data_IF_276611261037
#
_entry.id   IF_276611261037
#
_cell.length_a   1.000
_cell.length_b   1.000
_cell.length_c   1.000
_cell.angle_alpha   90.00
_cell.angle_beta   90.00
_cell.angle_gamma   90.00
#
_symmetry.space_group_name_H-M   'P 1'
#
loop_
_entity.id
_entity.type
_entity.pdbx_description
1 polymer ?
#
# COMPACT_ATOMS: atom_id res chain seq x y z
N UNK A 1 6.67 22.81 15.57
CA UNK A 1 5.23 22.67 15.85
C UNK A 1 5.17 21.02 15.29
N UNK A 2 5.22 20.13 16.24
CA UNK A 2 5.15 18.73 16.24
C UNK A 2 3.03 18.61 16.19
N UNK A 3 3.16 18.50 15.04
CA UNK A 3 1.44 17.95 14.79
C UNK A 3 1.15 16.55 15.43
N UNK A 4 0.21 17.39 16.68
CA UNK A 4 0.04 15.98 17.86
C UNK A 4 -0.91 14.82 16.81
N UNK A 5 -0.25 13.85 16.77
CA UNK A 5 -1.08 12.86 16.28
C UNK A 5 -2.44 12.31 17.20
N UNK A 6 -3.03 13.50 15.78
CA UNK A 6 -4.76 13.11 16.09
C UNK A 6 -5.22 11.88 16.47
N UNK A 7 -5.78 11.47 17.37
CA UNK A 7 -6.64 10.18 17.41
C UNK A 7 -7.51 9.71 15.97
N UNK A 8 -6.60 9.99 14.59
CA UNK A 8 -7.70 9.36 13.96
C UNK A 8 -9.14 8.46 14.19
N UNK A 9 -10.50 8.31 14.43
CA UNK A 9 -11.34 7.63 14.51
C UNK A 9 -10.86 6.58 13.57
N UNK A 10 -10.50 5.18 13.96
CA UNK A 10 -9.90 4.61 12.81
C UNK A 10 -10.90 3.13 13.43
N UNK A 11 -12.17 2.64 12.32
CA UNK A 11 -12.93 1.56 12.67
C UNK A 11 -12.11 0.55 12.04
N UNK A 12 -11.51 0.84 11.25
CA UNK A 12 -9.77 -0.91 11.02
C UNK A 12 -8.33 -0.62 11.27
N UNK A 13 -7.92 -1.55 11.96
CA UNK A 13 -6.67 -1.49 12.14
C UNK A 13 -5.50 -2.90 12.02
N UNK A 14 -4.11 -2.42 11.09
CA UNK A 14 -4.00 -3.80 11.27
C UNK A 14 -2.63 -3.43 12.20
N UNK A 15 -2.38 -4.96 12.48
CA UNK A 15 -1.76 -5.44 13.90
C UNK A 15 -0.69 -6.07 13.53
N UNK A 16 0.83 -5.34 13.73
CA UNK A 16 1.90 -6.42 13.63
C UNK A 16 1.99 -7.56 14.49
N UNK A 17 2.55 -8.51 13.83
CA UNK A 17 2.90 -9.45 14.60
C UNK A 17 4.31 -9.61 15.36
N UNK A 18 4.66 -10.25 16.85
CA UNK A 18 5.55 -10.53 17.52
C UNK A 18 6.12 -11.47 17.37
N UNK A 19 7.64 -11.96 17.32
CA UNK A 19 8.10 -13.12 17.06
C UNK A 19 8.94 -13.27 16.13
N UNK A 20 9.38 -14.45 16.03
CA UNK A 20 9.73 -15.11 14.65
C UNK A 20 9.18 -15.82 13.90
N UNK A 21 9.21 -15.34 12.67
CA UNK A 21 8.15 -16.13 11.84
C UNK A 21 9.57 -15.99 10.23
N UNK A 22 8.58 -17.47 9.57
CA UNK A 22 8.78 -17.50 8.57
C UNK A 22 9.13 -16.54 7.61
N UNK A 23 10.50 -16.82 6.47
CA UNK A 23 11.11 -15.83 5.87
C UNK A 23 9.49 -15.75 4.91
N UNK A 24 9.58 -14.00 4.29
CA UNK A 24 8.62 -13.58 3.67
C UNK A 24 6.91 -13.83 4.08
N UNK A 25 6.71 -13.71 5.30
CA UNK A 25 5.80 -13.33 6.61
C UNK A 25 5.45 -11.91 6.45
N UNK A 26 4.31 -11.75 6.16
CA UNK A 26 3.49 -10.34 6.18
C UNK A 26 3.91 -9.43 7.82
N UNK A 27 4.31 -8.77 7.58
CA UNK A 27 4.54 -8.12 9.29
C UNK A 27 3.40 -7.82 10.15
N UNK A 28 2.37 -7.19 9.38
CA UNK A 28 1.27 -7.25 10.04
C UNK A 28 0.35 -7.83 9.36
N UNK A 29 -1.13 -8.18 10.42
CA UNK A 29 -2.05 -9.20 10.07
C UNK A 29 -3.56 -8.14 10.16
N UNK A 30 -4.31 -8.51 9.26
CA UNK A 30 -5.24 -7.96 9.03
C UNK A 30 -5.65 -7.10 9.67
N UNK A 31 -7.18 -6.31 8.62
CA UNK A 31 -8.03 -5.22 9.16
C UNK A 31 -8.81 -5.51 10.38
N UNK A 32 -8.14 -5.28 11.25
CA UNK A 32 -9.15 -5.89 12.73
C UNK A 32 -9.97 -4.92 13.02
N UNK A 33 -11.47 -4.72 13.53
CA UNK A 33 -12.31 -3.72 14.36
C UNK A 33 -11.89 -3.36 15.35
N UNK A 34 -11.84 -2.02 15.66
CA UNK A 34 -11.67 -1.44 16.75
C UNK A 34 -12.78 -1.13 17.75
N UNK A 35 -13.22 -1.85 19.09
CA UNK A 35 -13.96 -1.75 19.44
C UNK A 35 -14.25 -0.24 20.79
N UNK A 36 -12.74 -0.68 21.34
CA UNK A 36 -12.51 1.21 21.94
C UNK A 36 -10.86 1.39 22.14
N UNK A 37 -11.00 2.79 22.49
CA UNK A 37 -9.37 3.04 22.51
C UNK A 37 -9.75 4.02 24.06
N UNK A 38 -8.39 3.76 24.27
CA UNK A 38 -7.82 4.60 24.79
C UNK A 38 -5.99 5.39 24.60
N UNK A 39 -5.45 6.24 25.45
CA UNK A 39 -4.68 7.16 25.31
C UNK A 39 -3.08 6.15 24.83
N UNK A 40 -3.05 4.99 25.16
CA UNK A 40 -2.00 3.94 24.89
C UNK A 40 -2.25 2.52 24.24
N UNK A 41 -3.72 2.09 24.17
CA UNK A 41 -4.21 1.23 24.10
C UNK A 41 -5.40 1.14 22.95
N UNK A 42 -5.48 0.35 22.68
CA UNK A 42 -6.86 -0.14 21.98
C UNK A 42 -7.38 -1.50 22.23
N UNK A 43 -8.89 -1.46 21.98
CA UNK A 43 -9.50 -2.97 22.41
C UNK A 43 -9.88 -3.27 21.04
N UNK A 44 -9.72 -4.52 20.01
CA UNK A 44 -10.01 -4.87 18.93
C UNK A 44 -10.22 -6.47 19.32
N UNK A 45 -10.98 -6.60 17.90
CA UNK A 45 -11.63 -7.92 18.07
C UNK A 45 -11.24 -9.03 17.06
N UNK A 46 -10.55 -9.90 17.49
CA UNK A 46 -9.68 -10.93 16.63
C UNK A 46 -9.97 -11.96 16.95
N UNK A 47 -11.30 -12.57 16.15
CA UNK A 47 -11.43 -14.50 16.11
C UNK A 47 -12.75 -14.22 16.63
N UNK A 48 -13.46 -13.52 17.24
CA UNK A 48 -14.60 -13.27 17.95
C UNK A 48 -13.90 -12.99 19.46
N UNK A 49 -12.65 -12.85 19.65
CA UNK A 49 -11.99 -12.42 21.21
C UNK A 49 -11.76 -10.92 21.00
N UNK A 50 -12.30 -10.35 22.53
CA UNK A 50 -11.33 -9.15 22.44
C UNK A 50 -9.87 -9.36 22.87
N UNK A 51 -9.19 -8.49 21.94
CA UNK A 51 -7.56 -8.31 22.71
C UNK A 51 -7.23 -6.56 22.59
N UNK A 52 -6.45 -6.64 23.68
CA UNK A 52 -5.89 -5.16 24.11
C UNK A 52 -4.95 -4.54 23.61
N UNK A 53 -4.06 -3.98 22.42
CA UNK A 53 -3.31 -3.57 21.97
C UNK A 53 -2.32 -1.95 22.30
N UNK A 54 -0.87 -2.39 22.19
CA UNK A 54 -0.54 -0.81 22.69
C UNK A 54 -0.43 -0.40 20.80
N UNK A 55 -0.48 1.27 20.90
CA UNK A 55 -0.81 2.38 20.10
C UNK A 55 0.77 1.91 18.70
N UNK A 56 1.81 1.62 19.76
CA UNK A 56 3.18 1.23 19.00
C UNK A 56 3.07 0.14 17.86
N UNK A 57 2.37 -0.98 18.08
CA UNK A 57 1.93 -2.15 17.10
C UNK A 57 0.56 -1.85 16.07
N UNK A 58 -0.15 -1.08 16.24
CA UNK A 58 -0.96 -0.65 15.68
C UNK A 58 -0.95 0.12 14.14
N UNK A 59 -1.46 -0.01 13.20
CA UNK A 59 -1.29 0.57 11.80
C UNK A 59 -2.38 1.26 11.77
N UNK A 60 -3.17 2.10 10.99
CA UNK A 60 -4.50 2.93 10.78
C UNK A 60 -4.68 2.09 9.61
N UNK A 61 -6.24 1.75 9.28
CA UNK A 61 -5.94 1.28 7.89
C UNK A 61 -8.02 1.77 7.45
N UNK A 62 -7.51 2.72 6.39
CA UNK A 62 -8.62 3.25 5.78
C UNK A 62 -9.43 2.18 4.89
N UNK A 63 -10.80 2.29 5.39
CA UNK A 63 -11.85 1.53 4.51
C UNK A 63 -12.07 2.69 3.54
N UNK A 64 -11.64 2.43 2.05
CA UNK A 64 -12.63 3.39 1.14
C UNK A 64 -14.00 3.12 0.75
N UNK A 65 -15.22 3.56 1.64
CA UNK A 65 -16.43 3.04 1.50
C UNK A 65 -16.56 3.49 0.09
N UNK A 66 -17.18 2.71 -0.56
CA UNK A 66 -17.74 2.29 -2.08
C UNK A 66 -18.89 3.70 -2.40
N UNK A 67 -19.38 4.04 -1.31
CA UNK A 67 -20.18 5.28 -1.07
C UNK A 67 -20.14 6.53 -1.35
N UNK A 68 -18.61 7.24 -1.74
CA UNK A 68 -18.51 8.31 -2.45
C UNK A 68 -18.22 7.80 -3.61
N UNK A 69 -18.96 7.35 -4.82
CA UNK A 69 -19.39 8.01 -6.31
C UNK A 69 -19.15 9.59 -6.32
N UNK A 70 -18.28 10.28 -6.15
CA UNK A 70 -17.88 11.31 -6.68
C UNK A 70 -17.04 12.48 -6.23
N UNK A 71 -15.33 12.37 -7.35
CA UNK A 71 -14.56 13.51 -6.91
C UNK A 71 -13.61 13.22 -5.80
N UNK A 72 -12.05 12.56 -6.33
CA UNK A 72 -11.04 13.38 -6.27
C UNK A 72 -9.87 12.81 -7.06
N UNK A 73 -9.86 13.07 -8.30
CA UNK A 73 -8.47 12.74 -9.05
C UNK A 73 -7.52 12.41 -7.87
N UNK A 74 -6.91 11.48 -7.82
CA UNK A 74 -5.75 11.05 -6.82
C UNK A 74 -4.49 12.08 -7.73
N UNK A 75 -4.06 12.56 -6.86
CA UNK A 75 -2.83 13.69 -7.02
C UNK A 75 -1.99 13.28 -7.92
N UNK A 76 -2.70 12.83 -9.61
CA UNK A 76 -1.06 12.05 -10.71
C UNK A 76 -0.37 13.11 -10.38
N UNK A 77 0.92 12.57 -9.92
CA UNK A 77 2.09 12.91 -9.64
C UNK A 77 2.14 13.21 -11.44
N UNK A 78 2.30 14.81 -11.72
CA UNK A 78 2.67 14.65 -13.15
C UNK A 78 4.31 14.62 -13.03
N UNK A 79 4.57 13.58 -13.14
CA UNK A 79 5.92 12.88 -13.74
C UNK A 79 5.87 13.94 -15.36
N UNK A 80 6.89 15.20 -14.90
CA UNK A 80 7.40 15.74 -16.10
C UNK A 80 7.52 14.47 -16.98
N UNK A 81 7.63 13.04 -17.22
CA UNK A 81 8.04 12.49 -18.26
C UNK A 81 7.31 13.02 -19.54
N UNK A 82 7.70 14.10 -20.63
CA UNK A 82 7.28 14.37 -21.53
C UNK A 82 7.94 12.99 -22.74
N UNK A 83 6.46 12.60 -22.88
CA UNK A 83 6.92 11.51 -23.54
C UNK A 83 7.22 12.29 -25.21
N UNK A 84 7.94 12.77 -25.05
CA UNK A 84 8.37 12.43 -26.58
C UNK A 84 7.71 10.94 -27.43
N UNK A 85 6.72 11.58 -27.81
CA UNK A 85 6.07 10.30 -29.06
C UNK A 85 6.80 10.68 -29.68
N UNK A 86 7.73 9.84 -30.38
CA UNK A 86 8.38 9.83 -31.99
C UNK A 86 7.35 9.53 -32.86
N UNK A 87 7.02 10.55 -33.68
CA UNK A 87 5.71 10.50 -34.53
C UNK A 87 6.26 9.49 -35.66
N UNK A 88 5.35 8.60 -36.04
CA UNK A 88 5.98 7.31 -36.97
C UNK A 88 6.27 8.01 -38.42
N UNK A 89 7.68 7.46 -38.60
CA UNK A 89 7.60 7.37 -39.92
C UNK A 89 9.41 6.60 -40.50
N UNK A 90 9.35 5.35 -39.71
CA UNK A 90 10.21 4.21 -40.04
C UNK A 90 10.21 3.31 -39.72
N UNK A 91 9.65 1.80 -40.27
CA UNK A 91 9.55 0.28 -40.50
C UNK A 91 11.12 -0.14 -40.45
N UNK A 92 11.99 -0.37 -39.32
CA UNK A 92 12.47 -1.24 -38.98
C UNK A 92 13.92 -1.87 -38.62
N UNK A 93 13.63 -0.84 -37.13
CA UNK A 93 14.69 -1.09 -36.16
C UNK A 93 13.41 -1.45 -34.39
N UNK A 94 14.00 -3.19 -34.24
CA UNK A 94 13.84 -3.41 -32.99
C UNK A 94 14.29 -3.05 -31.76
N UNK A 95 13.30 -1.76 -30.89
CA UNK A 95 13.54 -1.14 -30.05
C UNK A 95 14.07 -2.58 -28.99
N UNK A 96 15.61 -2.28 -28.66
CA UNK A 96 15.56 -3.36 -27.27
C UNK A 96 14.73 -2.91 -25.75
N UNK A 97 14.46 -4.36 -26.22
CA UNK A 97 13.38 -4.04 -24.32
C UNK A 97 14.88 -3.91 -22.86
N UNK A 98 14.62 -2.68 -22.69
CA UNK A 98 15.46 -2.40 -21.56
C UNK A 98 14.68 -1.79 -20.12
N UNK A 99 15.37 -2.42 -19.28
CA UNK A 99 14.98 -2.22 -17.83
C UNK A 99 15.62 -0.46 -17.55
N UNK A 100 14.72 -0.20 -16.38
CA UNK A 100 15.40 1.64 -15.68
C UNK A 100 16.77 2.04 -15.58
N UNK A 101 17.19 0.58 -15.43
CA UNK A 101 18.84 0.66 -14.83
C UNK A 101 19.55 0.31 -16.37
N UNK A 102 18.85 0.16 -17.32
CA UNK A 102 19.89 0.00 -18.69
C UNK A 102 20.00 -1.20 -19.09
N UNK A 103 19.62 -1.85 -18.46
CA UNK A 103 20.03 -3.48 -18.54
C UNK A 103 19.08 -4.15 -19.97
N UNK A 104 19.39 -4.38 -20.58
CA UNK A 104 18.59 -5.18 -21.49
C UNK A 104 18.61 -6.98 -21.58
N UNK A 105 17.15 -6.55 -21.70
CA UNK A 105 16.33 -8.05 -21.49
C UNK A 105 15.87 -8.67 -22.57
N UNK A 106 16.01 -10.32 -23.38
CA UNK A 106 15.66 -10.80 -24.00
C UNK A 106 14.55 -11.64 -23.48
N UNK A 107 13.15 -11.71 -23.62
CA UNK A 107 12.27 -12.64 -23.63
C UNK A 107 13.02 -13.99 -24.16
N UNK A 108 12.37 -15.17 -23.62
CA UNK A 108 12.57 -16.51 -24.23
C UNK A 108 11.03 -16.66 -24.74
N UNK A 109 10.84 -16.97 -26.04
CA UNK A 109 9.66 -17.03 -26.72
C UNK A 109 8.93 -17.98 -26.43
N UNK A 110 9.52 -18.83 -25.44
CA UNK A 110 8.70 -20.21 -24.77
C UNK A 110 7.86 -20.01 -23.85
N UNK A 111 8.00 -18.88 -23.15
CA UNK A 111 6.96 -18.33 -22.23
C UNK A 111 6.35 -17.31 -22.59
N UNK A 112 6.25 -16.81 -23.93
CA UNK A 112 5.13 -15.99 -24.34
C UNK A 112 4.14 -16.41 -24.82
#
# INVERSE_FOLDING_TARGET
MFRANSPQNLLSCLVRVEGLKPSLTAPYQGPFVVLSRTNKHFTIKINDRTSTISIDRLKPTFLLNDTDSTKEPFPVRKSNHLVVLPSRLDQNVPIPATTRSGRKVRFNPKYL
#
